data_IF_085313633327
#
_entry.id   IF_085313633327
#
_cell.length_a   1.000
_cell.length_b   1.000
_cell.length_c   1.000
_cell.angle_alpha   90.00
_cell.angle_beta   90.00
_cell.angle_gamma   90.00
#
_symmetry.space_group_name_H-M   'P 1'
#
loop_
_entity.id
_entity.type
_entity.pdbx_description
1 polymer ?
#
# COMPACT_ATOMS: atom_id res chain seq x y z
N UNK A 1 12.61 -0.74 7.32
CA UNK A 1 10.87 -0.51 7.71
C UNK A 1 10.69 1.28 8.70
N UNK A 2 11.46 1.26 9.72
CA UNK A 2 11.28 2.85 10.40
C UNK A 2 11.90 3.79 10.28
N UNK A 3 13.09 3.57 10.04
CA UNK A 3 13.97 5.11 9.74
C UNK A 3 13.55 5.04 8.38
N UNK A 4 13.32 4.38 7.21
CA UNK A 4 12.85 4.79 6.14
C UNK A 4 11.63 5.72 6.00
N UNK A 5 10.65 4.38 6.76
CA UNK A 5 9.54 5.54 7.03
C UNK A 5 9.48 7.04 7.50
N UNK A 6 10.18 7.48 8.41
CA UNK A 6 10.77 8.45 9.13
C UNK A 6 11.01 9.41 7.82
N UNK A 7 12.12 8.93 7.38
CA UNK A 7 13.28 9.98 6.18
C UNK A 7 11.98 10.10 4.98
N UNK A 8 10.68 9.31 4.86
CA UNK A 8 9.74 9.26 3.47
C UNK A 8 8.77 10.13 3.86
N UNK A 9 8.09 10.06 4.85
CA UNK A 9 6.90 10.60 5.22
C UNK A 9 7.14 11.63 6.41
N UNK A 10 8.17 11.75 7.16
CA UNK A 10 8.37 13.11 8.50
C UNK A 10 8.06 12.29 9.64
N UNK A 11 7.57 10.89 9.59
CA UNK A 11 6.53 10.28 10.64
C UNK A 11 6.94 8.89 11.16
N UNK A 12 7.29 8.84 12.38
CA UNK A 12 7.39 7.13 12.82
C UNK A 12 6.29 6.55 12.22
N UNK A 13 6.72 5.27 11.76
CA UNK A 13 5.30 4.15 11.44
C UNK A 13 4.63 3.31 12.69
N UNK A 14 5.72 3.58 14.17
CA UNK A 14 4.68 2.94 15.05
C UNK A 14 3.70 2.85 15.32
N UNK A 15 2.75 3.93 14.89
CA UNK A 15 1.57 4.15 15.51
C UNK A 15 0.32 3.08 14.06
N UNK A 16 0.85 3.31 13.04
CA UNK A 16 0.67 2.38 11.68
C UNK A 16 0.24 1.16 12.11
N UNK A 17 1.89 0.32 12.51
CA UNK A 17 1.95 -1.45 13.49
C UNK A 17 0.92 -1.22 13.97
N UNK A 18 0.64 -0.39 14.72
CA UNK A 18 -0.31 -0.46 15.82
C UNK A 18 -2.01 -0.62 15.82
N UNK A 19 -1.94 0.16 14.61
CA UNK A 19 -3.33 0.59 14.23
C UNK A 19 -4.07 -0.76 13.37
N UNK A 20 -2.72 -1.52 13.03
CA UNK A 20 -2.52 -2.97 11.89
C UNK A 20 -3.10 -4.16 13.09
N UNK A 21 -2.61 -4.11 13.91
CA UNK A 21 -2.79 -4.91 14.89
C UNK A 21 -3.66 -4.91 15.39
N UNK A 22 -4.20 -3.84 15.83
CA UNK A 22 -5.89 -3.00 16.12
C UNK A 22 -6.90 -3.09 15.50
N UNK A 23 -7.10 -3.36 13.83
CA UNK A 23 -7.89 -3.46 13.55
C UNK A 23 -8.24 -5.16 12.86
N UNK A 24 -6.67 -5.49 13.02
CA UNK A 24 -7.42 -7.18 12.54
C UNK A 24 -8.33 -7.65 13.10
N UNK A 25 -8.87 -8.79 12.76
CA UNK A 25 -10.51 -9.49 12.78
C UNK A 25 -11.22 -8.40 13.39
N UNK A 26 -11.09 -6.99 13.22
CA UNK A 26 -12.24 -6.69 13.64
C UNK A 26 -12.86 -5.46 11.84
N UNK A 27 -12.34 -5.40 11.19
CA UNK A 27 -12.81 -5.00 10.19
C UNK A 27 -11.77 -5.28 8.95
N UNK A 28 -12.37 -5.41 7.81
CA UNK A 28 -11.24 -6.08 6.41
C UNK A 28 -10.24 -5.15 6.21
N UNK A 29 -9.24 -5.66 6.33
CA UNK A 29 -8.13 -4.93 5.95
C UNK A 29 -7.46 -4.88 4.52
N UNK A 30 -7.05 -4.21 4.08
CA UNK A 30 -6.06 -3.78 2.70
C UNK A 30 -5.34 -3.35 3.26
N UNK A 31 -3.25 -3.62 2.86
CA UNK A 31 -2.73 -3.04 3.41
C UNK A 31 -1.93 -2.50 1.75
N UNK A 32 -1.56 -1.42 1.75
CA UNK A 32 -0.86 -0.93 0.31
C UNK A 32 0.05 -0.51 0.57
N UNK A 33 1.13 -1.01 -0.32
CA UNK A 33 2.37 0.10 -0.13
C UNK A 33 2.88 -0.12 -2.04
N UNK A 34 3.34 1.09 -2.37
CA UNK A 34 4.22 1.24 -3.71
C UNK A 34 5.67 0.79 -3.79
N UNK A 35 5.95 0.35 -4.61
CA UNK A 35 7.26 -0.39 -5.07
C UNK A 35 7.98 0.60 -5.96
N UNK A 36 8.93 1.38 -4.99
CA UNK A 36 9.71 2.18 -5.02
C UNK A 36 11.04 1.65 -5.05
N UNK A 37 11.51 1.63 -6.39
CA UNK A 37 12.86 0.92 -6.58
C UNK A 37 14.38 2.04 -5.96
N UNK A 38 14.95 1.22 -4.88
CA UNK A 38 16.03 1.72 -4.06
C UNK A 38 15.34 2.80 -2.94
N UNK A 39 13.98 2.48 -2.52
CA UNK A 39 13.46 2.95 -1.71
C UNK A 39 12.32 1.96 -1.21
N UNK A 40 11.29 1.80 -1.38
CA UNK A 40 10.24 0.35 -1.16
C UNK A 40 10.77 -0.42 -2.06
N UNK A 41 11.68 -1.34 -1.88
CA UNK A 41 12.02 -2.51 -3.21
C UNK A 41 12.11 -3.74 -2.12
N UNK A 42 12.43 -4.59 -2.84
CA UNK A 42 12.34 -5.97 -2.35
C UNK A 42 12.47 -6.45 -1.14
N UNK A 43 13.50 -5.56 -0.50
CA UNK A 43 14.00 -5.56 1.17
C UNK A 43 12.95 -5.52 1.91
N UNK A 44 12.40 -4.21 1.41
CA UNK A 44 10.90 -3.31 2.50
C UNK A 44 9.95 -4.28 1.95
N UNK A 45 9.31 -4.33 1.37
CA UNK A 45 8.42 -5.71 1.32
C UNK A 45 8.76 -6.67 1.57
N UNK A 46 9.29 -6.95 1.40
CA UNK A 46 9.79 -8.55 2.68
C UNK A 46 9.92 -8.32 3.94
N UNK A 47 10.26 -7.38 4.80
CA UNK A 47 9.69 -6.72 5.91
C UNK A 47 8.37 -6.66 6.16
N UNK A 48 7.90 -5.57 5.30
CA UNK A 48 6.01 -5.57 5.19
C UNK A 48 5.49 -7.15 5.59
N UNK A 49 5.95 -7.43 4.35
CA UNK A 49 5.13 -9.52 4.51
C UNK A 49 5.32 -9.74 5.54
N UNK A 50 6.65 -10.00 6.33
CA UNK A 50 7.31 -10.63 7.38
C UNK A 50 6.11 -10.20 8.77
N UNK A 51 5.61 -9.16 8.71
CA UNK A 51 5.22 -8.09 9.93
C UNK A 51 3.50 -8.53 9.63
N UNK A 52 3.21 -8.25 8.22
CA UNK A 52 2.08 -8.61 8.07
C UNK A 52 1.56 -10.31 8.16
N UNK A 53 2.21 -11.05 7.87
CA UNK A 53 1.83 -12.65 8.14
C UNK A 53 2.26 -12.96 9.44
N UNK A 54 3.05 -12.39 10.53
CA UNK A 54 2.96 -12.35 11.62
C UNK A 54 1.20 -12.19 12.72
N UNK A 55 0.67 -11.50 11.87
CA UNK A 55 -0.70 -10.84 12.39
C UNK A 55 -1.35 -11.69 11.61
N UNK A 56 -1.62 -11.57 10.56
CA UNK A 56 -2.71 -12.67 9.18
C UNK A 56 -2.83 -13.97 9.89
N UNK A 57 -3.29 -14.43 11.03
CA UNK A 57 -3.12 -15.54 11.15
C UNK A 57 -4.80 -16.77 10.60
N UNK A 58 -5.59 -16.15 9.83
CA UNK A 58 -6.88 -16.71 9.51
C UNK A 58 -7.10 -16.43 7.65
N UNK A 59 -5.39 -16.03 7.32
CA UNK A 59 -5.42 -15.44 5.56
C UNK A 59 -6.45 -14.22 5.29
N UNK A 60 -6.70 -13.32 6.20
CA UNK A 60 -7.88 -12.45 5.59
C UNK A 60 -7.52 -10.96 5.28
N UNK A 61 -6.34 -10.52 5.24
CA UNK A 61 -5.58 -9.60 4.82
C UNK A 61 -5.00 -9.60 3.53
N UNK A 62 -5.90 -8.45 2.90
CA UNK A 62 -5.44 -8.35 1.76
C UNK A 62 -3.84 -7.38 1.38
N UNK A 63 -3.20 -7.76 0.97
CA UNK A 63 -1.57 -7.20 0.82
C UNK A 63 -1.60 -6.90 -0.02
N UNK A 64 -1.19 -5.67 -0.64
CA UNK A 64 -1.41 -4.76 -2.71
C UNK A 64 0.12 -3.80 -2.55
N UNK A 65 0.85 -4.44 -3.60
CA UNK A 65 2.40 -3.82 -4.47
C UNK A 65 1.57 -2.58 -5.04
N UNK A 66 1.66 -1.92 -5.05
CA UNK A 66 0.98 -0.89 -6.70
C UNK A 66 2.72 -0.25 -6.88
N UNK A 67 2.50 0.04 -8.46
CA UNK A 67 3.74 0.44 -8.78
C UNK A 67 4.38 1.83 -8.70
N UNK A 68 5.35 2.67 -8.52
CA UNK A 68 5.64 3.41 -8.50
C UNK A 68 5.25 4.09 -9.84
N UNK A 69 5.44 5.86 -10.25
CA UNK A 69 4.96 6.21 -11.56
C UNK A 69 5.89 7.95 -11.41
N UNK A 70 7.18 7.53 -11.64
CA UNK A 70 8.08 8.49 -11.68
C UNK A 70 7.41 9.35 -12.67
N UNK A 71 6.50 9.74 -13.52
CA UNK A 71 5.97 10.86 -14.35
C UNK A 71 5.04 11.52 -13.52
N UNK A 72 4.54 10.93 -12.60
CA UNK A 72 3.40 11.59 -11.81
C UNK A 72 3.91 11.58 -9.78
N UNK A 73 4.87 11.89 -10.08
CA UNK A 73 6.18 12.20 -9.11
C UNK A 73 5.84 13.90 -8.71
N UNK A 74 5.72 14.35 -7.63
CA UNK A 74 6.06 15.51 -7.96
C UNK A 74 7.75 15.66 -7.51
N UNK A 75 8.66 14.36 -6.74
CA UNK A 75 9.79 14.89 -6.53
C UNK A 75 10.52 13.58 -7.45
N UNK A 76 11.53 13.63 -8.11
CA UNK A 76 12.43 12.89 -9.03
C UNK A 76 13.04 12.19 -7.89
N UNK A 77 12.16 11.46 -7.34
CA UNK A 77 13.05 10.38 -5.72
C UNK A 77 13.81 9.07 -6.71
N UNK A 78 13.00 8.57 -7.64
CA UNK A 78 13.59 7.07 -8.56
C UNK A 78 12.90 7.11 -10.08
N UNK A 79 13.39 6.26 -10.20
CA UNK A 79 12.68 5.19 -11.26
C UNK A 79 11.85 4.95 -11.26
N UNK A 80 10.81 4.40 -12.72
CA UNK A 80 9.68 2.94 -12.45
C UNK A 80 10.66 1.57 -12.44
N UNK A 81 9.72 0.67 -11.40
CA UNK A 81 9.56 -0.45 -11.18
C UNK A 81 9.75 -0.90 -12.79
N UNK A 82 11.03 -1.87 -13.12
CA UNK A 82 10.72 -2.71 -14.24
C UNK A 82 9.60 -3.99 -14.03
N UNK A 83 9.28 -4.81 -15.33
CA UNK A 83 8.52 -5.70 -14.47
C UNK A 83 8.93 -6.84 -14.03
N UNK A 84 10.36 -7.35 -13.75
CA UNK A 84 11.07 -8.28 -13.07
C UNK A 84 11.23 -7.67 -11.93
N UNK A 85 11.11 -6.73 -11.40
CA UNK A 85 11.24 -6.36 -9.88
C UNK A 85 10.09 -6.43 -9.42
N UNK A 86 8.60 -5.87 -10.27
CA UNK A 86 7.56 -6.02 -9.67
C UNK A 86 6.94 -7.60 -9.66
N UNK A 87 7.30 -8.50 -10.19
CA UNK A 87 7.10 -10.14 -10.21
C UNK A 87 7.81 -10.70 -9.24
N UNK A 88 9.47 -10.01 -8.47
CA UNK A 88 9.99 -10.27 -7.72
C UNK A 88 9.50 -10.21 -6.21
N UNK A 89 9.12 -9.01 -6.15
CA UNK A 89 8.34 -8.90 -5.38
C UNK A 89 7.30 -9.25 -5.10
N UNK A 90 6.37 -9.29 -5.63
CA UNK A 90 5.01 -10.76 -5.50
C UNK A 90 5.74 -12.25 -5.20
N UNK A 91 6.81 -12.49 -5.69
CA UNK A 91 7.20 -13.86 -5.62
C UNK A 91 7.53 -13.96 -4.15
N UNK A 92 8.36 -13.16 -3.39
CA UNK A 92 8.97 -12.57 -2.28
C UNK A 92 7.58 -12.50 -1.20
N UNK A 93 6.24 -11.66 -1.53
CA UNK A 93 5.39 -11.97 -0.92
C UNK A 93 4.57 -12.85 -0.41
N UNK A 94 4.12 -13.66 -1.69
CA UNK A 94 3.94 -15.13 -2.02
C UNK A 94 4.35 -16.15 -0.99
N UNK A 95 5.64 -15.98 -0.47
CA UNK A 95 6.28 -17.25 0.67
C UNK A 95 5.30 -16.76 1.94
N UNK A 96 4.93 -15.44 2.22
CA UNK A 96 4.54 -15.51 3.55
C UNK A 96 3.31 -15.09 3.77
N UNK A 97 2.20 -14.76 2.20
CA UNK A 97 1.13 -14.53 2.41
C UNK A 97 0.03 -15.13 1.70
N UNK A 98 -0.84 -15.69 1.63
CA UNK A 98 -1.66 -16.52 0.43
C UNK A 98 -2.55 -15.82 -0.18
N UNK A 99 -2.93 -14.43 0.36
CA UNK A 99 -3.98 -13.66 -0.30
C UNK A 99 -2.92 -12.14 -0.49
N UNK A 100 -1.46 -12.72 -1.23
CA UNK A 100 -1.11 -11.45 -1.96
C UNK A 100 -1.89 -10.84 -3.31
N UNK A 101 -1.75 -9.77 -3.77
CA UNK A 101 -1.67 -9.26 -5.31
C UNK A 101 -0.58 -8.04 -6.00
N UNK A 102 -0.49 -8.64 -6.92
CA UNK A 102 0.32 -7.12 -7.22
C UNK A 102 -1.12 -6.09 -7.86
N UNK A 103 -1.27 -5.21 -7.06
CA UNK A 103 -2.05 -4.15 -7.18
C UNK A 103 -1.71 -3.90 -8.95
N UNK A 104 -1.94 -3.98 -9.76
CA UNK A 104 -2.83 -3.11 -11.14
C UNK A 104 -3.25 -1.71 -10.71
N UNK A 105 -2.94 -1.27 -10.27
CA UNK A 105 -3.42 0.52 -10.37
C UNK A 105 -2.78 1.10 -11.29
N UNK A 106 -4.10 0.80 -12.21
CA UNK A 106 -4.12 0.99 -13.75
C UNK A 106 -4.66 0.14 -14.67
N UNK A 107 -4.18 -1.53 -14.66
CA UNK A 107 -5.07 -2.89 -15.55
C UNK A 107 -5.71 -3.74 -14.30
N UNK A 108 -7.28 -3.30 -14.56
CA UNK A 108 -8.23 -4.19 -13.70
C UNK A 108 -8.12 -4.42 -12.22
N UNK A 109 -8.98 -3.54 -11.57
CA UNK A 109 -9.32 -4.08 -10.90
C UNK A 109 -10.26 -4.91 -10.42
N UNK A 110 -9.97 -5.85 -9.09
CA UNK A 110 -11.14 -7.22 -9.32
C UNK A 110 -12.59 -6.35 -8.61
N UNK A 111 -13.68 -7.00 -9.43
CA UNK A 111 -14.93 -6.07 -9.44
C UNK A 111 -14.95 -6.26 -8.07
N UNK A 112 -15.83 -5.02 -7.58
CA UNK A 112 -16.17 -4.73 -5.95
C UNK A 112 -17.46 -4.99 -6.14
N UNK A 113 -17.55 -6.10 -6.04
CA UNK A 113 -19.83 -6.35 -6.01
C UNK A 113 -20.23 -4.98 -4.86
N UNK A 114 -19.65 -4.68 -4.11
CA UNK A 114 -19.96 -3.72 -3.05
C UNK A 114 -19.06 -2.39 -2.82
N UNK A 115 -19.57 -1.08 -3.46
CA UNK A 115 -18.98 -0.29 -3.32
C UNK A 115 -19.28 0.15 -1.83
N UNK A 116 -17.81 0.22 -1.27
CA UNK A 116 -17.76 0.35 0.68
C UNK A 116 -17.21 1.60 0.38
N UNK A 117 -17.10 2.57 1.74
CA UNK A 117 -16.70 4.03 2.02
C UNK A 117 -15.48 3.41 2.90
N UNK A 118 -14.62 3.79 3.06
CA UNK A 118 -13.38 3.56 3.57
C UNK A 118 -12.76 4.74 4.06
N UNK A 119 -11.75 4.73 5.34
CA UNK A 119 -11.19 5.56 5.89
C UNK A 119 -9.67 5.73 6.11
N UNK A 120 -9.26 6.52 5.05
CA UNK A 120 -7.75 6.80 5.07
C UNK A 120 -6.97 7.28 6.24
N UNK A 121 -6.33 6.61 7.00
CA UNK A 121 -4.97 7.06 8.02
C UNK A 121 -4.23 7.56 7.07
N UNK A 122 -3.94 8.82 7.79
CA UNK A 122 -2.61 9.66 7.28
C UNK A 122 -1.40 9.32 7.99
N UNK A 123 -0.49 9.82 7.62
CA UNK A 123 1.26 9.48 8.75
C UNK A 123 0.93 10.25 9.96
N UNK A 124 0.44 11.47 9.93
CA UNK A 124 0.12 12.44 11.16
C UNK A 124 -0.88 11.71 11.63
N UNK A 125 -1.40 10.99 11.72
CA UNK A 125 -3.02 10.34 12.30
C UNK A 125 -4.27 10.80 11.87
N UNK A 126 -4.15 11.96 11.37
CA UNK A 126 -5.14 12.32 10.78
C UNK A 126 -5.91 11.48 9.27
N UNK A 127 -7.45 11.59 10.23
CA UNK A 127 -8.66 10.44 9.59
C UNK A 127 -9.36 10.78 8.32
N UNK A 128 -9.63 10.45 6.82
CA UNK A 128 -10.39 11.15 5.90
C UNK A 128 -11.10 10.11 5.67
N UNK A 129 -12.49 9.64 5.70
CA UNK A 129 -13.66 9.03 5.32
C UNK A 129 -13.96 9.27 3.76
N UNK A 130 -13.63 8.40 2.56
CA UNK A 130 -14.10 8.86 1.08
C UNK A 130 -14.76 7.69 0.61
N UNK A 131 -15.26 7.89 -0.07
CA UNK A 131 -16.27 7.18 -1.19
C UNK A 131 -15.34 7.53 -3.16
N UNK A 132 -16.05 6.12 -3.40
CA UNK A 132 -15.30 5.84 -4.83
C UNK A 132 -15.38 7.56 -5.50
N UNK A 133 -16.45 7.95 -5.50
CA UNK A 133 -16.96 9.06 -5.75
C UNK A 133 -16.19 10.70 -5.71
N UNK A 134 -15.90 10.53 -4.58
CA UNK A 134 -14.99 11.92 -3.33
C UNK A 134 -13.30 11.29 -3.97
N UNK A 135 -12.94 9.89 -4.22
CA UNK A 135 -11.84 9.87 -4.63
C UNK A 135 -11.68 9.95 -6.11
N UNK A 136 -12.64 10.15 -7.08
CA UNK A 136 -12.92 10.42 -8.36
C UNK A 136 -12.54 11.84 -9.06
N UNK A 137 -13.52 12.57 -7.86
CA UNK A 137 -13.67 13.80 -8.13
C UNK A 137 -12.31 14.40 -7.68
N UNK A 138 -12.13 14.24 -6.57
CA UNK A 138 -10.27 14.53 -6.16
C UNK A 138 -9.36 14.30 -7.47
N UNK A 139 -8.98 13.30 -7.85
CA UNK A 139 -7.89 13.11 -8.91
C UNK A 139 -8.44 13.63 -10.28
N UNK A 140 -9.68 13.94 -10.31
CA UNK A 140 -10.44 15.30 -11.75
C UNK A 140 -9.33 16.58 -11.33
N UNK A 141 -9.86 16.75 -9.84
CA UNK A 141 -8.79 18.25 -9.87
C UNK A 141 -7.56 18.74 -9.71
N UNK A 142 -6.71 17.30 -9.09
CA UNK A 142 -5.10 17.04 -9.23
C UNK A 142 -5.23 17.10 -11.05
N UNK A 143 -5.27 16.68 -11.91
CA UNK A 143 -5.26 16.56 -13.41
C UNK A 143 -5.27 18.06 -14.25
N UNK A 144 -5.72 18.51 -13.08
CA UNK A 144 -5.88 20.39 -13.44
C UNK A 144 -4.50 21.53 -13.24
N UNK A 145 -3.79 20.80 -12.44
CA UNK A 145 -3.17 21.64 -11.62
C UNK A 145 -1.78 21.20 -11.84
#
# INVERSE_FOLDING_TARGET
MKELHEWYTGYSNKSVLENIRNAYGKVKLVVNTVYIPGIVDDREIEQIAKFLAEIDTNDELDYRINRFRAELSYENISRNPYPEEMERAYSIVAKYMKNSVIGKSCVRERKIEVKRSWITVFPDGTLKRRTLDDYREENKRMAFV
#
